data_IF_216773920309
#
_entry.id   IF_216773920309
#
_cell.length_a   1.000
_cell.length_b   1.000
_cell.length_c   1.000
_cell.angle_alpha   90.00
_cell.angle_beta   90.00
_cell.angle_gamma   90.00
#
_symmetry.space_group_name_H-M   'P 1'
#
loop_
_entity.id
_entity.type
_entity.pdbx_description
1 polymer ?
#
# COMPACT_ATOMS: atom_id res chain seq x y z
N UNK A 1 -6.69 12.39 9.67
CA UNK A 1 -6.40 13.29 8.87
C UNK A 1 -6.74 12.57 7.44
N UNK A 2 -6.73 13.33 6.35
CA UNK A 2 -6.49 12.92 4.81
C UNK A 2 -4.71 12.92 4.42
N UNK A 3 -4.64 12.14 3.67
CA UNK A 3 -3.20 11.57 3.23
C UNK A 3 -3.51 11.42 2.10
N UNK A 4 -2.73 11.84 0.92
CA UNK A 4 -2.63 11.53 -0.42
C UNK A 4 -1.76 10.99 -1.18
N UNK A 5 -2.08 9.74 -1.91
CA UNK A 5 -0.51 8.73 -1.93
C UNK A 5 -1.55 8.59 -3.63
N UNK A 6 -0.64 8.54 -4.70
CA UNK A 6 -0.17 7.97 -5.95
C UNK A 6 -0.71 6.36 -5.79
N UNK A 7 -1.43 5.49 -6.57
CA UNK A 7 -1.30 4.44 -6.65
C UNK A 7 -1.35 4.22 -8.19
N UNK A 8 -0.81 2.99 -8.86
CA UNK A 8 -1.08 2.18 -10.07
C UNK A 8 -2.27 1.79 -10.85
N UNK A 9 -3.07 2.00 -11.41
CA UNK A 9 -4.23 1.04 -12.42
C UNK A 9 -4.28 0.12 -11.49
N UNK A 10 -3.44 -0.91 -11.90
CA UNK A 10 -3.61 -2.31 -11.44
C UNK A 10 -3.64 -2.59 -9.74
N UNK A 11 -3.38 -2.09 -8.91
CA UNK A 11 -3.30 -1.84 -8.04
C UNK A 11 -4.62 -1.09 -7.48
N UNK A 12 -4.73 -0.38 -7.83
CA UNK A 12 -5.91 0.73 -7.61
C UNK A 12 -7.21 0.01 -7.75
N UNK A 13 -7.18 -1.10 -8.79
CA UNK A 13 -8.52 -1.70 -9.58
C UNK A 13 -8.67 -3.14 -8.71
N UNK A 14 -7.21 -3.68 -7.72
CA UNK A 14 -7.70 -4.50 -6.96
C UNK A 14 -8.20 -3.98 -5.54
N UNK A 15 -7.96 -3.23 -5.02
CA UNK A 15 -8.14 -2.44 -3.71
C UNK A 15 -9.96 -1.99 -4.08
N UNK A 16 -9.79 -1.59 -5.31
CA UNK A 16 -11.53 -1.17 -5.97
C UNK A 16 -12.18 -2.48 -5.87
N UNK A 17 -11.70 -3.73 -5.92
CA UNK A 17 -12.77 -4.54 -6.07
C UNK A 17 -12.46 -5.52 -4.81
N UNK A 18 -11.50 -4.68 -3.84
CA UNK A 18 -11.70 -5.79 -2.19
C UNK A 18 -10.44 -7.25 -2.32
N UNK A 19 -9.98 -7.09 -3.79
CA UNK A 19 -9.09 -7.95 -3.70
C UNK A 19 -7.24 -7.74 -2.95
N UNK A 20 -7.12 -6.69 -2.77
CA UNK A 20 -6.41 -6.12 -2.13
C UNK A 20 -7.02 -5.53 -0.77
N UNK A 21 -6.29 -6.06 0.23
CA UNK A 21 -6.96 -4.85 1.58
C UNK A 21 -5.67 -4.07 2.29
N UNK A 22 -4.76 -3.88 1.67
CA UNK A 22 -3.38 -3.27 2.38
C UNK A 22 -2.71 -2.92 1.62
N UNK A 23 -2.01 -1.02 1.68
CA UNK A 23 -1.01 -0.73 0.50
C UNK A 23 0.41 -1.09 1.78
N UNK A 24 1.24 -1.01 1.07
CA UNK A 24 2.88 -1.31 1.37
C UNK A 24 3.70 -0.26 0.67
N UNK A 25 3.93 0.76 1.32
CA UNK A 25 5.07 1.40 1.30
C UNK A 25 6.26 1.90 2.00
N UNK A 26 7.46 2.39 1.41
CA UNK A 26 8.28 3.12 2.59
C UNK A 26 7.70 4.16 3.33
N UNK A 27 8.40 3.61 4.61
CA UNK A 27 7.72 4.86 6.17
C UNK A 27 7.93 5.81 5.86
N UNK A 28 8.18 6.97 5.02
CA UNK A 28 8.23 8.14 4.74
C UNK A 28 7.41 9.22 5.37
N UNK A 29 6.48 8.34 5.49
CA UNK A 29 5.34 9.30 6.18
C UNK A 29 4.93 8.70 7.66
N UNK A 30 4.30 8.86 8.80
CA UNK A 30 3.76 8.45 10.01
C UNK A 30 1.85 8.31 9.35
N UNK A 31 1.90 7.63 9.62
CA UNK A 31 0.33 7.29 9.71
C UNK A 31 -0.53 7.02 10.78
N UNK A 32 -1.67 6.67 11.21
CA UNK A 32 -2.72 6.39 12.40
C UNK A 32 -3.41 5.63 12.12
N UNK A 33 -3.89 4.67 12.82
CA UNK A 33 -5.01 4.30 12.38
C UNK A 33 -6.62 5.29 12.76
N UNK A 34 -7.30 5.75 12.13
CA UNK A 34 -8.32 6.86 11.76
C UNK A 34 -8.28 7.83 10.70
N UNK A 35 -6.68 7.85 10.26
CA UNK A 35 -6.54 8.50 9.11
C UNK A 35 -6.89 7.59 7.51
N UNK A 36 -7.36 8.73 7.11
CA UNK A 36 -7.86 8.21 5.73
C UNK A 36 -6.61 8.46 4.34
N UNK A 37 -6.60 7.59 3.99
CA UNK A 37 -5.30 7.41 2.94
C UNK A 37 -6.34 7.51 1.40
N UNK A 38 -5.67 8.56 0.68
CA UNK A 38 -6.45 8.89 0.16
C UNK A 38 -5.82 8.66 -1.45
N UNK A 39 -6.26 7.19 -2.47
CA UNK A 39 -5.73 6.99 -3.39
C UNK A 39 -5.98 7.69 -4.67
N UNK A 40 -4.76 8.36 -5.18
CA UNK A 40 -4.97 8.72 -6.84
C UNK A 40 -4.16 7.99 -7.59
N UNK A 41 -5.53 7.52 -8.85
CA UNK A 41 -5.00 6.76 -9.39
C UNK A 41 -3.80 7.65 -11.00
N UNK A 42 -2.52 6.68 -11.21
CA UNK A 42 -2.38 7.86 -12.16
C UNK A 42 -1.18 6.59 -12.91
N UNK A 43 -1.53 7.56 -14.09
CA UNK A 43 -1.43 6.54 -15.35
C UNK A 43 0.54 6.57 -15.62
N UNK A 44 1.45 5.48 -15.15
CA UNK A 44 2.74 5.69 -16.01
C UNK A 44 3.06 5.96 -16.66
N UNK A 45 2.18 5.52 -18.39
CA UNK A 45 2.80 5.49 -19.27
C UNK A 45 2.46 7.27 -20.01
N UNK A 46 1.15 8.02 -19.20
CA UNK A 46 0.56 8.86 -19.80
C UNK A 46 1.28 10.09 -18.75
N UNK A 47 1.80 9.66 -17.63
CA UNK A 47 2.46 10.15 -16.35
C UNK A 47 1.39 11.76 -15.98
N UNK A 48 0.11 11.12 -16.22
CA UNK A 48 -0.83 11.71 -15.40
C UNK A 48 -1.86 11.36 -14.34
N UNK A 49 -2.59 11.92 -14.08
CA UNK A 49 -3.99 11.25 -13.22
C UNK A 49 -5.32 10.74 -14.04
N UNK A 50 -5.63 9.75 -13.52
CA UNK A 50 -6.48 9.55 -14.43
C UNK A 50 -7.89 10.21 -14.15
N UNK A 51 -7.61 10.64 -12.91
CA UNK A 51 -9.07 11.14 -12.35
C UNK A 51 -9.78 10.41 -11.45
N UNK A 52 -9.34 9.07 -11.03
CA UNK A 52 -10.01 8.00 -10.06
C UNK A 52 -9.77 7.94 -9.08
N UNK A 53 -10.47 8.16 -7.93
CA UNK A 53 -9.66 8.24 -6.86
C UNK A 53 -10.45 7.43 -5.81
N UNK A 54 -10.14 6.96 -4.88
CA UNK A 54 -10.44 5.90 -3.48
C UNK A 54 -9.77 6.69 -2.32
N UNK A 55 -11.20 6.47 -0.86
CA UNK A 55 -10.88 6.41 0.22
C UNK A 55 -10.38 5.65 0.83
N UNK A 56 -9.40 5.66 1.95
CA UNK A 56 -9.56 3.94 2.78
C UNK A 56 -9.08 4.54 3.99
N UNK A 57 -10.02 4.42 4.82
CA UNK A 57 -9.74 4.46 6.63
C UNK A 57 -8.31 3.44 6.77
N UNK A 58 -7.68 4.03 7.56
CA UNK A 58 -6.34 2.96 7.78
C UNK A 58 -6.97 2.82 9.25
N UNK A 59 -7.08 1.21 9.39
CA UNK A 59 -7.48 0.41 10.32
C UNK A 59 -6.41 -0.29 10.85
N UNK A 60 -4.87 -0.38 10.73
CA UNK A 60 -3.58 -0.97 11.13
C UNK A 60 -2.67 -0.65 10.38
N UNK A 61 -1.57 -0.54 11.15
CA UNK A 61 -0.23 0.63 10.68
C UNK A 61 0.63 -0.93 11.13
N UNK A 62 1.54 -1.33 10.80
CA UNK A 62 2.70 -1.63 11.43
C UNK A 62 3.97 -1.25 10.63
N UNK A 63 5.20 -1.03 11.32
CA UNK A 63 6.27 -0.48 10.65
C UNK A 63 7.56 -1.28 11.44
N UNK A 64 8.03 -1.75 10.16
CA UNK A 64 8.94 -2.85 9.93
C UNK A 64 10.47 -2.19 10.28
N UNK A 65 11.33 -1.85 11.31
CA UNK A 65 12.57 -1.46 10.94
C UNK A 65 13.28 -2.84 11.75
N UNK A 66 14.33 -3.42 10.70
CA UNK A 66 15.24 -4.60 11.43
C UNK A 66 14.48 -5.61 12.52
N UNK A 67 13.18 -6.06 11.93
CA UNK A 67 12.84 -7.40 12.58
C UNK A 67 12.59 -7.93 11.30
N UNK A 68 13.45 -8.85 11.15
CA UNK A 68 13.39 -10.28 10.19
C UNK A 68 14.00 -11.53 11.13
N UNK A 69 12.91 -12.50 11.63
CA UNK A 69 13.43 -13.21 12.06
C UNK A 69 14.11 -14.75 11.28
N UNK A 70 14.18 -14.05 9.89
CA UNK A 70 15.29 -14.73 8.96
C UNK A 70 16.03 -13.86 8.55
N UNK A 71 17.05 -15.26 8.43
CA UNK A 71 18.71 -14.76 7.97
C UNK A 71 18.55 -14.25 6.30
N UNK A 72 19.59 -13.16 6.10
CA UNK A 72 19.81 -12.86 4.73
C UNK A 72 19.36 -13.59 3.76
N UNK A 73 20.47 -14.94 3.44
CA UNK A 73 20.18 -15.74 3.19
C UNK A 73 18.67 -16.58 2.60
N UNK A 74 17.66 -16.78 3.97
CA UNK A 74 16.69 -17.00 3.58
C UNK A 74 15.39 -15.90 2.76
N UNK A 75 15.74 -14.31 2.66
CA UNK A 75 15.07 -13.59 2.45
C UNK A 75 15.29 -13.41 1.36
N UNK A 76 16.67 -13.24 0.90
CA UNK A 76 17.21 -13.41 -0.71
C UNK A 76 16.44 -14.87 -1.45
N UNK A 77 16.18 -16.22 -0.52
CA UNK A 77 15.70 -17.21 -1.25
C UNK A 77 13.85 -17.22 -1.24
N UNK A 78 13.55 -16.42 -0.48
CA UNK A 78 12.32 -16.50 -0.75
C UNK A 78 10.88 -15.29 -0.77
N UNK A 79 11.60 -14.14 -0.30
CA UNK A 79 11.17 -12.72 0.13
C UNK A 79 10.28 -12.65 1.02
N UNK A 80 9.65 -11.67 1.15
CA UNK A 80 8.10 -11.03 1.77
C UNK A 80 7.05 -11.79 0.82
N UNK A 81 5.93 -12.26 1.26
CA UNK A 81 4.43 -12.84 0.64
C UNK A 81 3.86 -11.69 1.81
N UNK A 82 2.78 -10.98 0.78
CA UNK A 82 1.84 -10.37 1.87
C UNK A 82 0.18 -11.15 0.94
N UNK A 83 -0.43 -11.51 1.93
CA UNK A 83 -1.45 -12.07 1.73
C UNK A 83 -2.64 -11.79 2.10
N UNK A 84 -3.81 -10.91 1.37
CA UNK A 84 -4.77 -10.45 1.61
C UNK A 84 -5.86 -11.46 2.23
N UNK A 85 -6.92 -11.00 3.29
CA UNK A 85 -7.41 -11.71 3.62
C UNK A 85 -9.07 -10.58 3.22
N UNK A 86 -10.51 -10.84 3.30
CA UNK A 86 -11.76 -10.40 3.39
C UNK A 86 -12.40 -10.36 4.38
#
# INVERSE_FOLDING_TARGET
MKIEKKILPEYFQYILDGKKTYDFRLGDVEYKPGDILVLREWNPKTKEYTGRVIEKTITYVGKIIDYSPWTKEEFEKYGFRIISFK
#
